data_IF_135399725976
#
_entry.id   IF_135399725976
#
_cell.length_a   1.000
_cell.length_b   1.000
_cell.length_c   1.000
_cell.angle_alpha   90.00
_cell.angle_beta   90.00
_cell.angle_gamma   90.00
#
_symmetry.space_group_name_H-M   'P 1'
#
loop_
_entity.id
_entity.type
_entity.pdbx_description
1 polymer ?
#
# COMPACT_ATOMS: atom_id res chain seq x y z
N UNK A 1 25.22 -77.82 -17.35
CA UNK A 1 24.47 -77.21 -16.37
C UNK A 1 23.65 -75.93 -16.51
N UNK A 2 22.64 -75.93 -16.68
CA UNK A 2 21.85 -74.79 -16.77
C UNK A 2 21.63 -74.34 -15.30
N UNK A 3 21.49 -72.79 -14.86
CA UNK A 3 21.09 -72.43 -13.55
C UNK A 3 19.14 -72.88 -13.56
N UNK A 4 18.86 -72.91 -12.44
CA UNK A 4 17.16 -73.53 -12.29
C UNK A 4 16.59 -72.38 -12.55
N UNK A 5 15.66 -71.85 -13.30
CA UNK A 5 14.80 -70.30 -13.34
C UNK A 5 13.98 -70.94 -11.92
N UNK A 6 14.04 -69.68 -10.84
CA UNK A 6 12.89 -69.59 -9.72
C UNK A 6 11.56 -68.75 -10.41
N UNK A 7 10.88 -69.85 -10.86
CA UNK A 7 9.53 -69.14 -10.72
C UNK A 7 8.76 -68.24 -9.55
N UNK A 8 8.92 -67.23 -9.37
CA UNK A 8 8.29 -66.59 -8.24
C UNK A 8 7.06 -66.45 -8.29
N UNK A 9 6.30 -67.07 -9.36
CA UNK A 9 4.64 -67.02 -9.15
C UNK A 9 3.87 -68.08 -8.21
N UNK A 10 4.67 -68.58 -7.77
CA UNK A 10 4.03 -69.57 -6.56
C UNK A 10 4.24 -68.91 -5.22
N UNK A 11 4.42 -67.21 -5.10
CA UNK A 11 4.34 -67.01 -3.79
C UNK A 11 3.08 -66.17 -3.43
N UNK A 12 2.58 -66.16 -4.97
CA UNK A 12 1.44 -65.08 -4.38
C UNK A 12 0.29 -65.30 -3.88
N UNK A 13 -0.27 -64.85 -2.65
CA UNK A 13 -1.24 -65.72 -1.86
C UNK A 13 -2.39 -64.70 -2.28
N UNK A 14 -3.57 -65.85 -2.47
CA UNK A 14 -4.88 -65.44 -2.77
C UNK A 14 -4.88 -64.23 -1.70
N UNK A 15 -5.46 -62.93 -2.13
CA UNK A 15 -6.35 -61.61 -1.64
C UNK A 15 -7.25 -62.08 -1.08
N UNK A 16 -7.31 -62.94 -0.66
CA UNK A 16 -8.68 -63.19 0.62
C UNK A 16 -9.34 -61.77 1.20
N UNK A 17 -9.93 -61.16 0.31
CA UNK A 17 -10.65 -59.85 0.83
C UNK A 17 -11.86 -60.24 1.91
N UNK A 18 -11.03 -60.46 3.07
CA UNK A 18 -10.89 -60.17 4.77
C UNK A 18 -11.04 -58.81 4.92
N UNK A 19 -12.27 -58.00 4.99
CA UNK A 19 -11.82 -56.53 5.25
C UNK A 19 -10.91 -56.38 6.76
N UNK A 20 -10.40 -56.13 6.75
CA UNK A 20 -9.07 -55.92 7.73
C UNK A 20 -9.87 -54.34 8.35
N UNK A 21 -10.71 -54.80 9.58
CA UNK A 21 -11.07 -54.06 10.03
C UNK A 21 -10.36 -53.12 10.50
N UNK A 22 -10.27 -51.57 10.02
CA UNK A 22 -9.57 -50.56 10.69
C UNK A 22 -9.62 -50.48 11.83
N UNK A 23 -9.20 -50.49 12.41
CA UNK A 23 -8.82 -50.03 14.29
C UNK A 23 -8.55 -48.54 14.25
N UNK A 24 -9.21 -47.88 14.13
CA UNK A 24 -9.49 -46.82 14.28
C UNK A 24 -8.71 -46.66 15.81
N UNK A 25 -7.34 -45.63 16.05
CA UNK A 25 -6.45 -45.19 16.52
C UNK A 25 -7.14 -44.84 17.74
N UNK A 26 -6.29 -45.23 19.09
CA UNK A 26 -7.61 -44.21 19.93
C UNK A 26 -6.94 -43.03 20.54
N UNK A 27 -7.45 -42.39 21.50
CA UNK A 27 -7.10 -40.87 21.66
C UNK A 27 -5.51 -40.97 22.30
N UNK A 28 -4.83 -42.03 22.72
CA UNK A 28 -3.84 -42.27 23.58
C UNK A 28 -2.28 -42.76 22.29
N UNK A 29 -2.85 -43.59 21.61
CA UNK A 29 -1.97 -43.53 20.18
C UNK A 29 -1.73 -42.35 19.41
N UNK A 30 -2.83 -42.25 19.30
CA UNK A 30 -2.75 -40.28 18.28
C UNK A 30 -1.83 -39.58 19.10
N UNK A 31 -1.70 -39.32 20.57
CA UNK A 31 -1.19 -38.89 21.37
C UNK A 31 -0.12 -39.14 21.41
N UNK A 32 0.24 -40.44 21.54
CA UNK A 32 1.71 -41.17 21.81
C UNK A 32 2.53 -40.69 20.65
N UNK A 33 1.56 -40.99 19.04
CA UNK A 33 2.25 -40.26 17.94
C UNK A 33 2.28 -39.23 17.58
N UNK A 34 1.78 -38.12 17.95
CA UNK A 34 1.57 -37.18 17.87
C UNK A 34 3.34 -36.48 18.60
N UNK A 35 3.13 -37.13 19.74
CA UNK A 35 4.80 -37.00 20.97
C UNK A 35 5.87 -37.37 19.87
N UNK A 36 5.78 -38.76 19.57
CA UNK A 36 6.61 -39.08 18.64
C UNK A 36 7.39 -38.27 17.57
N UNK A 37 6.67 -37.87 16.78
CA UNK A 37 6.73 -36.87 15.60
C UNK A 37 7.31 -36.01 16.01
N UNK A 38 6.94 -35.65 17.08
CA UNK A 38 7.11 -33.74 17.31
C UNK A 38 8.69 -33.74 18.39
N UNK A 39 10.03 -32.82 17.80
CA UNK A 39 10.87 -33.12 17.86
C UNK A 39 10.97 -31.68 19.62
N UNK A 40 11.85 -32.34 20.79
CA UNK A 40 12.14 -31.90 21.73
C UNK A 40 11.43 -29.99 21.84
N UNK A 41 11.93 -29.20 21.09
CA UNK A 41 11.66 -27.68 20.50
C UNK A 41 10.68 -27.52 20.17
N UNK A 42 9.81 -28.36 19.53
CA UNK A 42 8.61 -27.95 18.20
C UNK A 42 7.79 -27.16 18.98
N UNK A 43 7.38 -27.50 20.51
CA UNK A 43 6.73 -26.55 21.12
C UNK A 43 6.66 -25.04 21.08
N UNK A 44 8.16 -25.22 21.81
CA UNK A 44 8.37 -23.83 22.46
C UNK A 44 9.10 -22.99 20.75
N UNK A 45 9.63 -23.14 19.82
CA UNK A 45 9.13 -22.76 18.89
C UNK A 45 8.19 -22.24 18.21
N UNK A 46 6.85 -22.68 18.09
CA UNK A 46 5.28 -22.70 18.07
C UNK A 46 5.15 -21.78 18.76
N UNK A 47 5.65 -21.09 20.17
CA UNK A 47 5.05 -20.05 20.66
C UNK A 47 5.94 -19.19 20.96
N UNK A 48 7.05 -19.14 20.25
CA UNK A 48 7.97 -18.07 19.44
C UNK A 48 7.36 -17.39 18.69
N UNK A 49 7.11 -18.22 17.42
CA UNK A 49 6.52 -17.72 16.35
C UNK A 49 5.04 -17.01 16.49
N UNK A 50 4.36 -16.85 17.73
CA UNK A 50 2.83 -16.71 18.11
C UNK A 50 3.47 -15.58 19.01
N UNK A 51 4.21 -15.62 19.83
CA UNK A 51 4.64 -14.12 20.85
C UNK A 51 4.96 -13.40 19.77
N UNK A 52 5.89 -13.52 18.45
CA UNK A 52 6.27 -12.72 17.32
C UNK A 52 5.35 -12.31 16.46
N UNK A 53 4.50 -13.05 16.19
CA UNK A 53 3.39 -12.37 15.63
C UNK A 53 2.24 -11.64 16.68
N UNK A 54 2.20 -11.46 17.91
CA UNK A 54 1.70 -10.41 18.57
C UNK A 54 2.40 -9.36 18.90
N UNK A 55 3.49 -9.77 19.13
CA UNK A 55 4.51 -8.26 18.94
C UNK A 55 4.37 -7.54 17.86
N UNK A 56 4.56 -8.22 16.65
CA UNK A 56 3.83 -7.42 15.64
C UNK A 56 2.98 -6.76 15.01
N UNK A 57 1.73 -7.38 15.79
CA UNK A 57 0.44 -6.88 15.90
C UNK A 57 0.12 -5.79 16.83
N UNK A 58 1.19 -5.73 18.05
CA UNK A 58 1.16 -4.08 18.69
C UNK A 58 1.66 -3.00 18.60
N UNK A 59 2.75 -3.36 17.31
CA UNK A 59 3.41 -2.94 16.96
C UNK A 59 2.78 -1.90 15.91
N UNK A 60 2.16 -2.51 15.32
CA UNK A 60 0.94 -2.30 13.85
C UNK A 60 -0.29 -1.32 14.55
N UNK A 61 -0.97 -1.96 15.87
CA UNK A 61 -1.88 -1.02 15.97
C UNK A 61 -1.70 0.27 16.67
N UNK A 62 0.04 -0.04 17.63
CA UNK A 62 0.63 1.67 17.72
C UNK A 62 1.31 2.50 16.90
N UNK A 63 1.44 2.56 15.60
CA UNK A 63 2.24 3.15 14.72
C UNK A 63 0.40 3.42 14.04
N UNK A 64 -0.24 2.48 14.07
CA UNK A 64 -2.11 3.07 13.84
C UNK A 64 -1.67 3.47 11.87
N UNK A 65 -0.29 2.99 11.21
CA UNK A 65 -0.44 2.90 9.99
C UNK A 65 -1.92 1.83 9.14
N UNK A 66 -3.29 2.20 9.36
CA UNK A 66 -4.06 1.76 8.60
C UNK A 66 -3.82 2.39 7.80
N UNK A 67 -3.31 2.60 6.22
CA UNK A 67 -3.39 3.12 4.93
C UNK A 67 -4.92 3.63 4.86
N UNK A 68 -4.88 5.33 5.23
CA UNK A 68 -6.49 5.58 5.50
C UNK A 68 -6.51 5.67 3.88
N UNK A 69 -7.56 5.81 3.39
CA UNK A 69 -8.03 5.94 1.61
C UNK A 69 -8.29 7.41 1.79
N UNK A 70 -7.50 8.62 2.25
CA UNK A 70 -7.18 9.58 2.27
C UNK A 70 -6.23 10.20 1.07
N UNK A 71 -5.76 9.17 0.44
CA UNK A 71 -4.27 9.94 -0.35
C UNK A 71 -3.54 10.38 -0.07
N UNK A 72 -3.19 10.46 1.55
CA UNK A 72 -2.25 11.28 1.88
C UNK A 72 -1.03 10.33 2.55
N UNK A 73 0.04 10.78 2.37
CA UNK A 73 1.42 9.93 2.66
C UNK A 73 1.28 9.97 4.34
N UNK A 74 1.79 9.00 4.93
CA UNK A 74 2.05 8.93 5.92
C UNK A 74 2.84 9.89 6.69
N UNK A 75 1.54 10.41 7.65
CA UNK A 75 2.89 11.44 8.70
C UNK A 75 4.48 11.39 8.85
N UNK A 76 4.65 10.44 8.88
CA UNK A 76 6.27 10.23 9.39
C UNK A 76 7.18 10.79 8.12
N UNK A 77 6.35 10.99 7.09
CA UNK A 77 6.71 11.18 5.33
C UNK A 77 6.44 12.90 4.90
N UNK A 78 6.17 13.30 6.37
CA UNK A 78 5.80 14.73 6.04
C UNK A 78 6.75 15.86 6.50
N UNK A 79 7.12 16.60 5.50
CA UNK A 79 8.06 17.79 5.69
C UNK A 79 7.84 18.99 6.19
N UNK A 80 7.20 18.97 7.76
CA UNK A 80 6.47 20.10 8.31
C UNK A 80 7.17 20.82 8.15
N UNK A 81 8.61 21.47 8.66
CA UNK A 81 8.87 22.66 8.18
C UNK A 81 8.84 23.39 6.45
N UNK A 82 8.97 22.87 5.47
CA UNK A 82 8.55 23.16 4.46
C UNK A 82 7.13 23.55 4.01
N UNK A 83 6.19 22.18 4.61
CA UNK A 83 4.59 22.41 4.77
C UNK A 83 4.15 23.92 5.28
N UNK A 84 5.10 24.63 6.37
CA UNK A 84 4.45 25.53 7.33
C UNK A 84 5.41 26.96 6.41
N UNK A 85 6.29 26.40 6.00
CA UNK A 85 6.92 27.94 4.83
C UNK A 85 5.71 27.85 3.97
N UNK A 86 5.51 26.98 3.27
CA UNK A 86 4.24 27.23 1.67
C UNK A 86 2.67 27.63 2.28
N UNK A 87 2.43 27.58 3.85
CA UNK A 87 1.29 28.05 4.25
C UNK A 87 1.62 29.76 4.99
N UNK A 88 2.70 29.70 4.77
CA UNK A 88 3.26 31.26 5.25
C UNK A 88 3.36 32.24 4.14
N UNK A 89 3.85 31.78 2.73
CA UNK A 89 4.26 32.56 2.03
C UNK A 89 2.88 32.26 0.51
N UNK A 90 2.62 31.49 0.97
CA UNK A 90 1.04 31.37 -0.56
C UNK A 90 0.02 31.15 0.46
N UNK A 91 -0.69 32.15 -0.01
CA UNK A 91 -2.51 32.37 0.93
C UNK A 91 -2.94 31.54 -0.57
N UNK A 92 -4.44 30.86 -0.36
CA UNK A 92 -4.96 29.76 -1.09
C UNK A 92 -5.45 31.14 -2.30
N UNK A 93 -4.97 30.83 -3.12
CA UNK A 93 -5.24 31.60 -4.53
C UNK A 93 -6.07 31.25 -5.10
N UNK A 94 -7.17 32.38 -5.90
CA UNK A 94 -8.37 32.40 -6.97
C UNK A 94 -7.88 32.08 -8.09
N UNK A 95 -7.70 30.85 -8.55
CA UNK A 95 -7.47 30.71 -9.87
C UNK A 95 -8.36 31.12 -10.87
N UNK A 96 -7.87 32.05 -11.85
CA UNK A 96 -8.17 32.41 -13.11
C UNK A 96 -8.10 32.23 -14.63
N UNK A 97 -8.93 32.43 -15.82
CA UNK A 97 -7.65 32.44 -16.99
C UNK A 97 -7.53 33.83 -17.36
N UNK A 98 -6.43 34.21 -17.82
CA UNK A 98 -6.22 35.34 -18.65
C UNK A 98 -7.11 35.24 -20.48
N UNK A 99 -8.12 36.12 -20.14
CA UNK A 99 -8.65 36.18 -21.56
C UNK A 99 -7.73 36.95 -22.57
N UNK A 100 -7.71 38.59 -21.86
CA UNK A 100 -7.02 39.40 -22.56
C UNK A 100 -6.11 40.57 -22.33
N UNK A 101 -5.12 41.09 -22.57
CA UNK A 101 -4.24 41.97 -22.48
C UNK A 101 -4.31 43.04 -22.91
N UNK A 102 -4.60 44.17 -22.20
CA UNK A 102 -5.04 45.69 -22.57
C UNK A 102 -3.70 46.08 -21.97
N UNK A 103 -3.24 46.28 -23.18
CA UNK A 103 -1.40 47.29 -23.25
C UNK A 103 -2.27 48.41 -23.64
N UNK A 104 -1.72 49.40 -22.26
CA UNK A 104 -1.66 50.77 -22.93
C UNK A 104 -0.78 51.39 -22.84
N UNK A 105 -0.68 52.05 -24.46
CA UNK A 105 0.52 52.92 -25.12
C UNK A 105 0.76 54.01 -23.62
N UNK A 106 2.01 53.73 -22.82
CA UNK A 106 2.16 54.77 -21.95
C UNK A 106 2.58 54.28 -20.52
N UNK A 107 3.54 55.25 -19.65
CA UNK A 107 3.86 54.73 -18.58
C UNK A 107 3.13 54.18 -17.67
N UNK A 108 1.85 53.45 -18.04
CA UNK A 108 0.91 52.96 -16.98
C UNK A 108 1.05 51.28 -16.95
N UNK A 109 0.54 51.02 -15.69
CA UNK A 109 1.28 49.50 -15.96
C UNK A 109 -0.15 48.79 -16.60
N UNK A 110 0.86 47.15 -17.28
CA UNK A 110 -0.60 46.78 -18.00
C UNK A 110 -1.60 46.43 -17.48
N UNK A 111 -2.76 46.01 -17.51
CA UNK A 111 -4.03 45.60 -17.48
C UNK A 111 -4.38 44.09 -17.91
N UNK A 112 -4.86 43.39 -17.07
CA UNK A 112 -5.60 42.05 -17.54
C UNK A 112 -6.90 41.63 -17.43
N UNK A 113 -7.46 41.25 -18.95
CA UNK A 113 -8.77 40.72 -18.29
C UNK A 113 -8.88 39.51 -18.06
N UNK A 114 -9.31 39.13 -16.84
CA UNK A 114 -9.00 37.88 -16.18
C UNK A 114 -10.72 36.93 -16.34
N UNK A 115 -11.13 35.82 -16.45
CA UNK A 115 -12.35 35.42 -16.31
C UNK A 115 -12.68 34.17 -15.14
N UNK A 116 -13.00 34.86 -14.43
CA UNK A 116 -13.36 33.46 -13.05
C UNK A 116 -14.43 32.93 -13.05
N UNK A 117 -14.05 31.17 -13.37
CA UNK A 117 -15.19 30.16 -14.11
C UNK A 117 -16.65 30.31 -13.35
N UNK A 118 -17.01 30.60 -12.23
CA UNK A 118 -17.55 30.76 -11.51
C UNK A 118 -18.55 32.50 -11.45
N UNK A 119 -17.92 32.90 -11.46
CA UNK A 119 -18.04 34.55 -11.07
C UNK A 119 -18.54 35.88 -12.42
N UNK A 120 -17.08 35.80 -12.72
CA UNK A 120 -17.32 37.15 -13.66
C UNK A 120 -15.97 37.31 -14.68
N UNK A 121 -15.83 38.63 -15.15
CA UNK A 121 -14.54 38.82 -16.11
C UNK A 121 -14.30 40.19 -14.92
N UNK A 122 -12.84 40.31 -14.67
CA UNK A 122 -12.33 41.56 -14.18
C UNK A 122 -11.01 41.87 -14.70
N UNK A 123 -10.51 43.05 -14.78
CA UNK A 123 -10.00 43.43 -15.10
C UNK A 123 -8.87 43.81 -13.99
N UNK A 124 -7.83 43.28 -13.62
CA UNK A 124 -6.76 43.24 -12.66
C UNK A 124 -5.84 43.78 -13.29
N UNK A 125 -4.72 44.09 -12.18
CA UNK A 125 -3.25 44.55 -12.47
C UNK A 125 -2.07 43.59 -12.30
N UNK A 126 -1.14 43.82 -12.62
CA UNK A 126 0.35 42.65 -12.59
C UNK A 126 0.33 42.90 -10.91
N UNK A 127 0.63 41.55 -10.68
CA UNK A 127 1.10 41.38 -9.09
C UNK A 127 2.69 41.48 -8.79
N UNK A 128 3.54 41.29 -7.86
CA UNK A 128 4.79 41.73 -7.32
C UNK A 128 5.12 40.69 -7.86
N UNK A 129 5.45 39.61 -7.86
CA UNK A 129 6.41 38.76 -8.22
C UNK A 129 6.44 38.25 -9.72
N UNK A 130 5.67 38.52 -10.23
CA UNK A 130 5.22 38.05 -12.25
C UNK A 130 5.68 39.18 -12.71
N UNK A 131 6.87 39.20 -14.19
CA UNK A 131 6.84 40.11 -14.65
C UNK A 131 5.37 40.14 -16.48
N UNK A 132 5.48 41.54 -16.82
CA UNK A 132 4.71 41.80 -17.82
C UNK A 132 4.87 40.64 -18.85
N UNK A 133 6.14 39.85 -19.35
CA UNK A 133 6.04 38.76 -20.09
C UNK A 133 5.83 37.52 -19.72
N UNK A 134 5.52 36.81 -18.55
CA UNK A 134 5.44 36.08 -18.16
C UNK A 134 3.62 35.12 -18.56
N UNK A 135 2.84 36.48 -18.66
CA UNK A 135 1.47 36.33 -18.97
C UNK A 135 0.78 36.54 -19.88
N UNK A 136 0.63 35.55 -21.10
CA UNK A 136 0.20 35.54 -22.19
C UNK A 136 -1.41 35.26 -22.31
N UNK A 137 -2.44 35.97 -23.07
CA UNK A 137 -3.63 35.00 -23.20
C UNK A 137 -3.76 33.33 -23.66
N UNK A 138 -4.74 33.24 -22.45
CA UNK A 138 -5.33 31.53 -21.97
C UNK A 138 -4.62 30.93 -21.16
N UNK A 139 -3.46 31.92 -20.53
CA UNK A 139 -2.70 31.41 -19.34
C UNK A 139 -3.65 30.95 -18.31
N UNK A 140 -3.44 29.91 -17.60
CA UNK A 140 -3.80 30.08 -15.99
C UNK A 140 -3.50 30.31 -14.66
N UNK A 141 -3.67 31.73 -14.19
CA UNK A 141 -3.62 32.51 -13.28
C UNK A 141 -4.36 32.28 -11.78
N UNK A 142 -3.29 32.76 -10.53
CA UNK A 142 -3.41 32.37 -9.50
C UNK A 142 -3.63 34.07 -8.86
#
# INVERSE_FOLDING_TARGET
>A
MAPPKANWEKYDKPLDDKDENIIALDEGDIALLKTYGQGPYAKELKKLENDIKDAQKRVNDKIGVKESDTGLAPPSLWDIPADKQRMGEEQPLQVARCTKIIQQTGDEPAKYVINVKQIAKFVVGLGDKVAPTDIDEGIRVG
#
